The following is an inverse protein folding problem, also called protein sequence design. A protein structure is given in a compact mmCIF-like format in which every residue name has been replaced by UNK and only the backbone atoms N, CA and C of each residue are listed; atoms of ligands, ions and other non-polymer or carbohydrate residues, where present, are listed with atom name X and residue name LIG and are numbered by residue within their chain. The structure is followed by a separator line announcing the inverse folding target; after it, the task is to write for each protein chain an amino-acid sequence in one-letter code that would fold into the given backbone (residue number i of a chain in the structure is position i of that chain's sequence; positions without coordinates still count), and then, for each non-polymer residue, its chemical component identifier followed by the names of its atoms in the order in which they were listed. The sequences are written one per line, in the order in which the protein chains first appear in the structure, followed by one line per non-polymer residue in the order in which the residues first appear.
data_IF_150551457402
#
_entry.id   IF_150551457402
#
_cell.length_a   1.000
_cell.length_b   1.000
_cell.length_c   1.000
_cell.angle_alpha   90.00
_cell.angle_beta   90.00
_cell.angle_gamma   90.00
#
_symmetry.space_group_name_H-M   'P 1'
#
loop_
_entity.id
_entity.type
_entity.pdbx_description
1 polymer ?
#
# COMPACT_ATOMS: atom_id res chain seq x y z
N UNK A 1 -19.77 62.63 -44.89
CA UNK A 1 -18.06 62.50 -43.92
C UNK A 1 -18.46 62.19 -42.72
N UNK A 2 -19.11 61.15 -42.46
CA UNK A 2 -19.26 61.08 -40.89
C UNK A 2 -17.47 59.97 -40.20
N UNK A 3 -17.16 61.24 -38.82
CA UNK A 3 -16.25 60.27 -38.42
C UNK A 3 -16.57 59.82 -37.43
N UNK A 4 -15.62 58.41 -37.26
CA UNK A 4 -16.81 57.52 -36.23
C UNK A 4 -14.72 57.91 -34.87
N UNK A 5 -15.40 57.91 -34.36
CA UNK A 5 -14.20 58.23 -32.86
C UNK A 5 -14.20 57.03 -32.43
N UNK A 6 -13.13 56.35 -33.01
CA UNK A 6 -12.77 54.91 -31.69
C UNK A 6 -12.47 55.76 -30.20
N UNK A 7 -13.03 55.58 -29.11
CA UNK A 7 -12.69 55.28 -28.10
C UNK A 7 -11.45 54.41 -27.85
N UNK A 8 -10.53 54.13 -27.48
CA UNK A 8 -9.66 53.37 -27.36
C UNK A 8 -9.74 53.31 -25.41
N UNK A 9 -10.22 52.15 -24.86
CA UNK A 9 -10.42 52.59 -23.23
C UNK A 9 -8.98 51.09 -23.15
N UNK A 10 -8.29 51.95 -22.50
CA UNK A 10 -6.78 50.99 -22.04
C UNK A 10 -6.93 50.42 -20.65
N UNK A 11 -7.89 50.99 -19.78
CA UNK A 11 -7.94 50.81 -18.57
C UNK A 11 -8.52 49.26 -18.68
N UNK A 12 -9.75 48.68 -19.57
CA UNK A 12 -10.18 47.51 -18.97
C UNK A 12 -9.06 46.25 -19.39
N UNK A 13 -8.76 46.47 -20.28
CA UNK A 13 -7.45 45.41 -20.77
C UNK A 13 -6.50 45.11 -19.41
N UNK A 14 -5.81 46.03 -18.61
CA UNK A 14 -5.25 46.09 -17.58
C UNK A 14 -5.70 45.28 -15.77
N UNK A 15 -7.32 45.73 -15.98
CA UNK A 15 -8.03 44.93 -14.91
C UNK A 15 -8.31 43.33 -15.29
N UNK A 16 -8.25 42.84 -16.36
CA UNK A 16 -8.60 41.70 -16.76
C UNK A 16 -7.58 41.07 -16.98
N UNK A 17 -6.63 41.57 -17.02
CA UNK A 17 -5.00 40.92 -16.81
C UNK A 17 -4.39 40.24 -15.23
N UNK A 18 -4.77 41.48 -14.71
CA UNK A 18 -5.00 41.39 -13.15
C UNK A 18 -5.70 40.44 -12.27
N UNK A 19 -7.01 40.11 -12.75
CA UNK A 19 -7.86 39.58 -12.29
C UNK A 19 -7.32 38.25 -12.94
N UNK A 20 -7.27 37.41 -14.27
CA UNK A 20 -6.66 36.41 -14.52
C UNK A 20 -5.42 36.04 -13.75
N UNK A 21 -4.45 37.27 -13.18
CA UNK A 21 -3.83 36.68 -12.21
C UNK A 21 -3.95 36.42 -11.07
N UNK A 22 -4.64 37.06 -10.45
CA UNK A 22 -5.12 36.85 -9.25
C UNK A 22 -5.81 35.14 -8.78
N UNK A 23 -6.80 35.03 -10.01
CA UNK A 23 -7.24 33.57 -10.03
C UNK A 23 -6.88 32.50 -10.33
N UNK A 24 -5.22 32.45 -11.05
CA UNK A 24 -4.03 31.95 -11.32
C UNK A 24 -3.49 31.24 -9.80
N UNK A 25 -3.12 32.38 -9.24
CA UNK A 25 -2.53 32.48 -7.97
C UNK A 25 -3.26 31.70 -6.55
N UNK A 26 -4.70 31.96 -7.23
CA UNK A 26 -5.59 31.57 -6.02
C UNK A 26 -6.01 30.45 -6.06
N UNK A 27 -5.41 29.42 -7.35
CA UNK A 27 -5.91 28.34 -7.84
C UNK A 27 -4.92 27.97 -7.14
N UNK A 28 -3.54 27.92 -7.69
CA UNK A 28 -2.45 27.65 -7.33
C UNK A 28 -2.19 27.45 -5.64
N UNK A 29 -2.44 28.13 -5.14
CA UNK A 29 -2.51 28.05 -3.53
C UNK A 29 -3.29 27.15 -2.99
N UNK A 30 -4.74 26.72 -3.82
CA UNK A 30 -5.63 25.97 -2.96
C UNK A 30 -5.01 24.57 -3.48
N UNK A 31 -4.24 24.27 -4.46
CA UNK A 31 -3.76 22.90 -4.90
C UNK A 31 -2.67 23.07 -4.34
N UNK A 32 -1.95 23.58 -3.64
CA UNK A 32 -0.64 23.49 -2.62
C UNK A 32 -1.01 22.98 -1.30
N UNK A 33 -1.76 23.56 -1.09
CA UNK A 33 -2.24 23.35 0.56
C UNK A 33 -3.41 21.97 0.74
N UNK A 34 -4.44 21.60 -0.50
CA UNK A 34 -4.91 20.13 -0.23
C UNK A 34 -3.87 19.25 -0.56
N UNK A 35 -2.74 19.21 -1.66
CA UNK A 35 -1.55 18.23 -1.33
C UNK A 35 -0.39 18.34 -0.21
N UNK A 36 -0.84 19.50 0.65
CA UNK A 36 0.23 19.61 1.47
C UNK A 36 -0.39 18.88 2.91
N UNK A 37 -1.80 18.68 2.65
CA UNK A 37 -2.79 18.50 3.55
C UNK A 37 -2.78 16.60 3.47
N UNK A 38 -2.68 16.31 2.42
CA UNK A 38 -2.67 15.01 1.74
C UNK A 38 -1.32 14.08 2.04
N UNK A 39 -0.07 14.80 1.98
CA UNK A 39 0.98 14.44 2.23
C UNK A 39 1.34 13.69 3.78
N UNK A 40 0.69 15.21 4.54
CA UNK A 40 0.50 15.13 5.92
C UNK A 40 0.01 13.67 6.29
N UNK A 41 -1.42 13.55 5.79
CA UNK A 41 -2.51 12.58 6.39
C UNK A 41 -1.35 11.36 6.03
N UNK A 42 -0.73 11.34 4.50
CA UNK A 42 -0.08 9.76 4.47
C UNK A 42 0.61 9.88 5.56
N UNK A 43 1.68 10.44 6.15
CA UNK A 43 2.52 10.53 6.86
C UNK A 43 2.47 10.27 8.17
N UNK A 44 1.68 10.69 8.66
CA UNK A 44 1.01 10.66 10.02
C UNK A 44 0.11 9.27 10.16
N UNK A 45 -0.13 8.33 8.97
CA UNK A 45 -0.79 7.20 9.37
C UNK A 45 0.47 6.07 9.00
N UNK A 46 1.45 6.54 8.30
CA UNK A 46 2.61 5.37 8.21
C UNK A 46 2.94 5.60 9.80
N UNK A 47 3.47 6.62 10.05
CA UNK A 47 4.05 6.91 11.92
C UNK A 47 2.99 6.04 12.56
N UNK A 48 2.21 6.07 12.60
CA UNK A 48 1.00 5.46 13.11
C UNK A 48 1.36 3.87 13.11
N UNK A 49 0.62 3.28 11.99
CA UNK A 49 1.04 2.23 11.74
C UNK A 49 2.42 1.78 11.55
N UNK A 50 3.87 2.17 11.45
CA UNK A 50 5.19 2.04 12.12
C UNK A 50 5.23 1.57 13.94
N UNK A 51 4.74 2.30 14.36
CA UNK A 51 4.56 2.07 16.24
C UNK A 51 3.60 1.13 16.68
N UNK A 52 2.63 0.79 15.84
CA UNK A 52 1.37 -0.48 15.92
C UNK A 52 2.25 -1.99 15.56
N UNK A 53 3.01 -1.82 14.12
CA UNK A 53 3.74 -2.96 13.97
C UNK A 53 4.87 -3.46 14.70
N UNK A 54 5.86 -2.08 15.65
CA UNK A 54 6.39 -2.40 16.43
C UNK A 54 6.25 -2.99 17.59
N UNK A 55 5.40 -2.26 18.00
CA UNK A 55 4.07 -3.37 19.29
C UNK A 55 3.91 -4.67 19.40
N UNK A 56 3.49 -4.97 18.02
CA UNK A 56 3.13 -5.92 17.55
C UNK A 56 3.94 -6.88 17.50
N UNK A 57 5.38 -6.49 17.07
CA UNK A 57 6.42 -7.24 16.77
C UNK A 57 7.00 -7.87 18.20
N UNK A 58 6.91 -6.79 19.19
CA UNK A 58 7.46 -7.37 20.30
C UNK A 58 6.24 -7.98 21.14
N UNK A 59 5.30 -8.14 21.03
CA UNK A 59 4.29 -9.17 21.65
C UNK A 59 3.65 -10.38 21.09
N UNK A 60 4.09 -10.78 19.63
CA UNK A 60 3.63 -12.09 18.73
C UNK A 60 4.06 -13.01 19.34
N UNK A 61 2.91 -14.15 20.39
CA UNK A 61 3.24 -15.27 20.39
C UNK A 61 4.18 -15.73 19.49
N UNK A 62 5.57 -16.62 20.35
CA UNK A 62 6.71 -17.68 20.12
C UNK A 62 6.15 -18.93 19.15
N UNK A 63 6.32 -18.78 18.10
CA UNK A 63 5.77 -20.28 17.24
C UNK A 63 5.71 -20.45 16.04
N UNK A 64 5.96 -21.43 14.81
CA UNK A 64 6.79 -21.81 13.86
C UNK A 64 5.51 -21.02 12.65
N UNK A 65 4.39 -21.56 12.79
CA UNK A 65 3.27 -22.02 12.40
C UNK A 65 2.33 -20.75 11.93
N UNK A 66 2.43 -19.69 12.84
CA UNK A 66 1.64 -18.83 13.26
C UNK A 66 1.89 -17.54 12.71
N UNK A 67 0.81 -16.70 12.52
CA UNK A 67 0.46 -15.58 11.98
C UNK A 67 -0.55 -13.94 12.67
N UNK A 68 0.07 -13.37 12.89
CA UNK A 68 -0.59 -12.33 13.57
C UNK A 68 -1.94 -11.94 12.58
N UNK A 69 -3.25 -11.75 13.61
CA UNK A 69 -4.56 -12.08 12.76
C UNK A 69 -4.88 -10.22 13.39
N UNK A 70 -5.37 -10.52 14.62
CA UNK A 70 -6.42 -9.81 15.85
C UNK A 70 -5.88 -9.81 17.02
N UNK A 71 -6.31 -8.21 17.73
CA UNK A 71 -5.90 -8.15 19.18
C UNK A 71 -7.62 -8.63 19.44
N UNK A 72 -7.69 -9.59 20.64
CA UNK A 72 -8.31 -10.45 21.27
C UNK A 72 -8.83 -9.49 22.30
N UNK A 73 -9.96 -10.33 22.98
CA UNK A 73 -10.43 -8.42 24.03
C UNK A 73 -9.88 -8.53 25.25
N UNK A 74 -8.53 -9.35 25.43
CA UNK A 74 -7.52 -8.93 26.62
C UNK A 74 -6.11 -7.80 25.97
N UNK A 75 -6.60 -7.54 24.81
CA UNK A 75 -5.30 -6.92 24.24
C UNK A 75 -4.48 -7.30 23.46
N UNK A 76 -4.19 -8.27 23.58
CA UNK A 76 -3.41 -9.52 23.36
C UNK A 76 -3.11 -10.34 21.99
N UNK A 77 -2.32 -10.06 20.82
CA UNK A 77 -1.99 -10.96 20.01
C UNK A 77 -2.76 -11.58 19.48
N UNK A 78 -3.48 -12.04 19.05
CA UNK A 78 -4.44 -13.65 18.52
C UNK A 78 -3.41 -14.08 17.17
N UNK A 79 -2.88 -15.18 17.23
CA UNK A 79 -2.49 -15.52 15.73
C UNK A 79 -3.33 -16.23 14.94
N UNK A 80 -3.24 -16.92 13.66
CA UNK A 80 -3.57 -17.86 12.90
C UNK A 80 -2.81 -18.59 12.34
N UNK A 81 -2.79 -20.02 11.92
CA UNK A 81 -2.36 -20.89 11.31
C UNK A 81 -2.12 -19.78 9.87
N UNK A 82 -0.23 -20.11 9.36
CA UNK A 82 -0.15 -19.99 7.88
C UNK A 82 -0.74 -20.00 6.63
N UNK A 83 -1.78 -21.31 7.08
CA UNK A 83 -2.98 -21.17 6.29
C UNK A 83 -4.33 -20.67 6.39
N UNK A 84 -4.34 -19.68 6.94
CA UNK A 84 -5.19 -18.99 7.12
C UNK A 84 -5.53 -17.73 6.16
N UNK A 85 -6.38 -17.19 5.33
CA UNK A 85 -6.89 -16.35 3.86
C UNK A 85 -6.09 -14.94 4.46
N UNK A 86 -5.83 -14.51 6.05
CA UNK A 86 -5.16 -13.05 5.84
C UNK A 86 -3.83 -13.12 6.41
N UNK A 87 -3.30 -14.78 6.27
CA UNK A 87 -1.76 -14.71 6.16
C UNK A 87 -0.67 -13.96 5.98
N UNK A 88 -0.74 -13.36 4.45
CA UNK A 88 -0.62 -12.26 3.65
C UNK A 88 -0.37 -10.93 3.93
N UNK A 89 -1.11 -10.78 4.88
CA UNK A 89 -1.64 -9.19 5.44
C UNK A 89 -0.43 -8.67 6.26
N UNK A 90 -0.18 -9.54 7.15
CA UNK A 90 0.79 -8.69 8.30
C UNK A 90 2.39 -8.53 7.15
N UNK A 91 2.79 -9.67 7.26
CA UNK A 91 4.02 -9.63 5.80
C UNK A 91 4.03 -8.10 5.10
N UNK A 92 2.77 -8.11 4.61
CA UNK A 92 2.60 -6.73 3.25
C UNK A 92 2.26 -5.36 3.70
N UNK A 93 2.24 -5.42 5.18
CA UNK A 93 1.98 -4.16 5.79
C UNK A 93 3.72 -3.96 5.98
N UNK A 94 4.31 -4.85 6.75
CA UNK A 94 6.14 -4.93 6.67
C UNK A 94 6.50 -3.92 5.85
N UNK A 95 6.08 -4.67 4.26
CA UNK A 95 6.66 -4.46 3.18
C UNK A 95 6.58 -2.60 2.94
N UNK A 96 5.12 -2.45 2.70
CA UNK A 96 4.39 -1.41 2.66
C UNK A 96 5.55 -0.23 3.16
N UNK A 97 5.25 -0.58 4.79
CA UNK A 97 6.20 0.41 5.74
C UNK A 97 7.85 0.83 5.60
N UNK A 98 8.43 -0.51 5.14
CA UNK A 98 9.64 -0.30 4.36
C UNK A 98 9.60 0.12 2.95
N UNK A 99 8.90 0.37 1.99
CA UNK A 99 8.64 1.00 1.01
C UNK A 99 8.49 2.83 0.83
N UNK A 100 7.93 2.94 2.11
CA UNK A 100 7.65 4.07 2.53
C UNK A 100 8.82 5.03 3.38
N UNK A 101 9.31 4.57 4.07
CA UNK A 101 10.07 4.37 4.93
C UNK A 101 11.87 4.22 4.76
N UNK A 102 12.02 3.52 3.96
CA UNK A 102 13.35 3.05 3.77
C UNK A 102 13.93 2.42 4.94
N UNK A 103 13.34 1.92 5.87
CA UNK A 103 13.84 1.66 7.05
C UNK A 103 14.07 0.18 7.26
N UNK A 104 15.21 -0.25 7.12
CA UNK A 104 16.04 -1.77 6.68
C UNK A 104 15.61 -2.41 7.77
N UNK A 105 15.15 -1.97 9.53
CA UNK A 105 14.93 -3.23 10.04
C UNK A 105 13.33 -3.97 9.71
N UNK A 106 12.38 -2.65 9.15
CA UNK A 106 11.52 -3.20 8.84
C UNK A 106 11.62 -4.45 7.24
N UNK A 107 12.64 -3.86 6.50
CA UNK A 107 12.72 -4.68 5.44
C UNK A 107 13.14 -6.52 5.89
N UNK A 108 14.03 -6.46 6.79
CA UNK A 108 14.40 -7.46 7.62
C UNK A 108 13.03 -8.18 8.27
N UNK A 109 12.35 -7.59 8.89
CA UNK A 109 11.03 -8.20 9.40
C UNK A 109 10.07 -8.47 8.54
N UNK A 110 9.94 -7.80 7.54
CA UNK A 110 8.83 -8.41 5.73
C UNK A 110 9.65 -9.29 5.31
N UNK A 111 10.82 -9.23 5.36
CA UNK A 111 11.60 -10.81 4.40
C UNK A 111 11.46 -12.06 5.61
N UNK A 112 11.61 -11.56 6.84
CA UNK A 112 11.03 -12.89 7.99
C UNK A 112 9.29 -13.48 7.60
N UNK A 113 9.05 -12.83 7.77
CA UNK A 113 7.73 -12.80 7.81
C UNK A 113 6.99 -13.47 6.90
N UNK A 114 7.30 -13.07 5.14
CA UNK A 114 7.21 -13.68 4.04
C UNK A 114 7.56 -14.55 4.14
N UNK A 115 8.65 -15.09 4.66
CA UNK A 115 9.51 -16.56 3.89
C UNK A 115 8.90 -17.93 4.93
N UNK A 116 7.91 -17.30 6.16
CA UNK A 116 7.47 -18.10 6.71
C UNK A 116 6.30 -18.99 6.17
N UNK A 117 6.00 -17.89 4.46
CA UNK A 117 4.72 -18.38 3.99
C UNK A 117 5.42 -19.21 2.57
N UNK A 118 6.36 -19.66 2.81
CA UNK A 118 6.99 -20.69 1.73
C UNK A 118 5.81 -21.91 1.34
N UNK A 119 5.56 -22.37 2.79
CA UNK A 119 4.86 -23.46 2.12
C UNK A 119 3.54 -23.50 1.81
N UNK A 120 3.04 -22.49 1.77
CA UNK A 120 1.76 -21.92 1.30
C UNK A 120 1.69 -22.41 -0.49
N UNK A 121 2.70 -22.14 -0.89
CA UNK A 121 2.93 -22.01 -2.41
C UNK A 121 2.21 -23.52 -2.74
N UNK A 122 2.29 -24.52 -2.16
CA UNK A 122 1.46 -25.91 -3.07
C UNK A 122 0.23 -26.20 -1.86
N UNK A 123 0.12 -25.22 -1.37
CA UNK A 123 -1.64 -25.03 -0.76
C UNK A 123 -2.83 -25.55 -1.69
N UNK A 124 -3.46 -26.19 -1.63
CA UNK A 124 -4.85 -25.88 -2.60
C UNK A 124 -6.33 -25.88 -1.52
N UNK A 125 -6.13 -25.71 -0.65
CA UNK A 125 -7.60 -26.00 0.40
C UNK A 125 -8.53 -24.49 0.52
N UNK A 126 -7.60 -23.49 -0.55
CA UNK A 126 -8.21 -21.87 -0.11
C UNK A 126 -8.09 -21.46 -1.11
N UNK A 127 -9.00 -20.85 -1.62
CA UNK A 127 -8.87 -19.58 -2.53
C UNK A 127 -8.72 -18.18 -2.74
N UNK A 128 -7.68 -17.90 -1.95
CA UNK A 128 -7.70 -16.83 -1.04
C UNK A 128 -6.36 -16.64 -1.30
N UNK A 129 -5.60 -17.95 -1.73
CA UNK A 129 -3.86 -18.38 -1.81
C UNK A 129 -3.76 -17.03 -2.53
N UNK A 130 -4.27 -16.38 -3.45
CA UNK A 130 -3.68 -15.16 -4.05
C UNK A 130 -3.23 -13.65 -3.39
N UNK A 131 -4.46 -13.65 -2.22
CA UNK A 131 -4.23 -12.61 -1.22
C UNK A 131 -3.29 -13.21 -0.36
N UNK A 132 -2.65 -14.55 0.25
CA UNK A 132 -1.71 -15.15 0.57
C UNK A 132 -0.75 -14.86 0.46
N UNK A 133 -0.27 -15.00 -0.91
CA UNK A 133 1.13 -14.81 -1.68
C UNK A 133 1.08 -13.86 -2.02
N UNK A 134 0.47 -13.09 -2.89
CA UNK A 134 0.85 -11.90 -3.68
C UNK A 134 0.94 -10.62 -2.81
N UNK A 135 0.11 -10.28 -1.40
CA UNK A 135 0.38 -9.63 -0.57
C UNK A 135 1.57 -9.87 0.47
N UNK A 136 2.24 -11.19 0.67
CA UNK A 136 3.39 -11.07 1.19
C UNK A 136 4.77 -11.47 -0.04
N UNK A 137 4.64 -12.49 -0.83
CA UNK A 137 5.59 -12.73 -1.41
C UNK A 137 5.64 -11.31 -2.91
N UNK A 138 4.52 -11.26 -3.43
CA UNK A 138 4.15 -9.96 -4.29
C UNK A 138 5.03 -9.16 -4.19
N UNK A 139 4.99 -8.27 -2.69
CA UNK A 139 5.32 -7.11 -2.64
C UNK A 139 7.09 -7.57 -2.34
N UNK A 140 7.80 -8.48 -1.88
CA UNK A 140 8.60 -8.61 -1.69
C UNK A 140 9.56 -8.61 -2.91
N UNK A 141 8.94 -9.66 -4.36
CA UNK A 141 9.24 -9.61 -5.21
C UNK A 141 9.75 -8.09 -5.99
N UNK A 142 8.53 -7.64 -5.70
CA UNK A 142 8.32 -6.17 -6.50
C UNK A 142 9.66 -5.57 -6.00
N UNK A 143 9.59 -5.40 -4.77
CA UNK A 143 10.88 -4.45 -4.26
C UNK A 143 12.26 -4.89 -4.00
N UNK A 144 12.85 -6.26 -3.82
CA UNK A 144 13.58 -7.01 -3.94
C UNK A 144 14.38 -7.43 -5.31
N UNK A 145 13.57 -7.44 -6.04
CA UNK A 145 13.59 -8.73 -7.49
C UNK A 145 14.05 -10.08 -7.47
N UNK A 146 13.87 -10.56 -6.08
CA UNK A 146 14.75 -11.61 -5.84
C UNK A 146 14.19 -12.97 -6.59
N UNK A 147 14.43 -13.63 -7.55
CA UNK A 147 13.93 -14.49 -8.59
C UNK A 147 13.18 -15.68 -7.74
N UNK A 148 13.90 -16.11 -6.60
CA UNK A 148 13.22 -16.74 -5.78
C UNK A 148 11.89 -16.80 -5.15
N UNK A 149 11.36 -15.71 -5.01
CA UNK A 149 9.78 -15.10 -4.30
C UNK A 149 9.26 -14.90 -6.19
N UNK A 150 9.93 -14.68 -7.24
CA UNK A 150 9.01 -15.11 -8.25
C UNK A 150 8.42 -16.66 -8.65
N UNK A 151 9.24 -17.41 -8.39
CA UNK A 151 9.37 -19.03 -8.38
C UNK A 151 8.08 -19.49 -7.20
N UNK A 152 8.33 -19.08 -5.94
CA UNK A 152 7.25 -19.07 -5.03
C UNK A 152 5.73 -18.67 -5.84
N UNK A 153 5.69 -17.66 -6.21
CA UNK A 153 4.38 -16.86 -6.91
C UNK A 153 4.21 -17.62 -7.90
N UNK A 154 4.70 -18.18 -8.80
CA UNK A 154 4.38 -19.06 -10.38
C UNK A 154 3.91 -20.23 -9.18
N UNK A 155 4.78 -21.19 -8.63
CA UNK A 155 4.29 -22.35 -8.11
C UNK A 155 3.21 -22.33 -6.98
N UNK A 156 2.41 -20.51 -6.39
CA UNK A 156 1.25 -20.66 -5.98
C UNK A 156 -0.01 -20.40 -6.90
N UNK A 157 0.43 -19.89 -7.86
CA UNK A 157 -0.55 -19.80 -9.11
C UNK A 157 -0.14 -20.84 -9.50
N UNK A 158 -0.01 -21.87 -10.09
CA UNK A 158 -0.42 -23.10 -10.62
C UNK A 158 -0.83 -24.39 -9.24
N UNK A 159 -0.98 -23.79 -7.95
CA UNK A 159 -1.50 -24.40 -6.93
C UNK A 159 -2.87 -24.28 -6.98
N UNK A 160 -3.44 -22.83 -7.03
CA UNK A 160 -4.27 -21.78 -7.18
C UNK A 160 -5.26 -22.84 -8.28
N UNK A 161 -4.85 -22.61 -9.66
CA UNK A 161 -5.09 -23.03 -10.92
C UNK A 161 -5.93 -24.69 -10.79
N UNK A 162 -5.39 -25.13 -10.06
CA UNK A 162 -5.99 -26.62 -9.65
C UNK A 162 -7.03 -26.67 -9.23
N UNK A 163 -7.62 -25.65 -9.00
CA UNK A 163 -9.26 -25.50 -8.19
C UNK A 163 -10.19 -24.96 -9.51
N UNK A 164 -9.55 -24.85 -10.59
CA UNK A 164 -10.61 -24.08 -11.58
C UNK A 164 -11.42 -25.64 -12.43
N UNK A 165 -12.55 -26.02 -12.47
CA UNK A 165 -13.57 -26.51 -13.34
C UNK A 165 -13.90 -25.97 -14.10
N UNK A 166 -13.65 -26.65 -15.36
CA UNK A 166 -13.94 -26.53 -17.07
C UNK A 166 -15.16 -26.45 -17.14
N UNK A 167 -16.27 -27.45 -16.47
CA UNK A 167 -17.70 -27.72 -16.40
C UNK A 167 -18.35 -26.05 -16.29
N UNK A 168 -18.08 -25.69 -15.04
CA UNK A 168 -18.82 -24.45 -13.94
C UNK A 168 -17.86 -23.38 -14.15
N UNK A 169 -16.63 -23.12 -15.17
CA UNK A 169 -16.15 -21.78 -15.00
C UNK A 169 -14.38 -22.01 -13.91
#
# INVERSE_FOLDING_TARGET
MKNKVQRHFPYLKKNKLLLLGAITVLVCSSNALAQNNGNKLVSDNFDFAKRQMVHMLENIPQGEAKMPHSINGKGNTSCRSIYWWTSGFFPGILWYINEYTGDKTFESFAKKWTEKLEPVKTFKGNHDIGFMMYCSFGNAYRLTQNEKYKDILIQSAYSLATRFNPQVG
#
